data_IF_446727727443
#
_entry.id   IF_446727727443
#
_cell.length_a   1.000
_cell.length_b   1.000
_cell.length_c   1.000
_cell.angle_alpha   90.00
_cell.angle_beta   90.00
_cell.angle_gamma   90.00
#
_symmetry.space_group_name_H-M   'P 1'
#
loop_
_entity.id
_entity.type
_entity.pdbx_description
1 polymer ?
#
# COMPACT_ATOMS: atom_id res chain seq x y z
N UNK A 1 -5.45 -14.79 8.98
CA UNK A 1 -5.11 -13.66 9.49
C UNK A 1 -5.02 -14.33 10.78
N UNK A 2 -3.95 -13.83 11.72
CA UNK A 2 -4.18 -14.57 13.18
C UNK A 2 -4.83 -14.12 14.40
N UNK A 3 -4.84 -14.71 15.38
CA UNK A 3 -4.99 -14.04 16.53
C UNK A 3 -3.89 -13.20 17.75
N UNK A 4 -3.98 -12.90 18.33
CA UNK A 4 -3.00 -12.63 19.22
C UNK A 4 -1.99 -13.10 20.10
N UNK A 5 -2.94 -14.19 20.36
CA UNK A 5 -1.50 -15.28 20.76
C UNK A 5 -0.44 -16.09 19.92
N UNK A 6 -0.94 -16.40 18.67
CA UNK A 6 -0.40 -16.98 17.33
C UNK A 6 0.75 -16.09 16.84
N UNK A 7 0.16 -14.59 16.49
CA UNK A 7 1.18 -13.96 15.99
C UNK A 7 2.06 -13.44 17.02
N UNK A 8 2.29 -13.46 18.04
CA UNK A 8 3.52 -12.96 19.12
C UNK A 8 4.29 -14.57 18.77
N UNK A 9 3.79 -15.64 18.91
CA UNK A 9 4.49 -16.58 18.61
C UNK A 9 5.41 -16.92 17.43
N UNK A 10 5.01 -15.98 16.14
CA UNK A 10 5.18 -16.09 14.85
C UNK A 10 6.27 -14.93 14.76
N UNK A 11 5.82 -13.88 15.65
CA UNK A 11 7.46 -13.11 15.57
C UNK A 11 8.40 -13.36 16.63
N UNK A 12 8.36 -13.57 17.94
CA UNK A 12 9.13 -14.59 18.07
C UNK A 12 10.09 -15.02 17.45
N UNK A 13 9.61 -16.38 16.63
CA UNK A 13 10.28 -17.05 15.78
C UNK A 13 10.99 -16.58 14.34
N UNK A 14 10.75 -15.40 13.76
CA UNK A 14 11.16 -14.22 13.22
C UNK A 14 11.96 -13.36 13.59
N UNK A 15 12.21 -12.94 14.46
CA UNK A 15 13.28 -11.67 15.46
C UNK A 15 14.58 -12.25 15.21
N UNK A 16 15.05 -13.43 15.61
CA UNK A 16 16.36 -13.90 14.77
C UNK A 16 16.62 -13.39 13.42
N UNK A 17 15.35 -13.02 12.97
CA UNK A 17 15.80 -13.38 10.81
C UNK A 17 16.23 -11.68 10.72
N UNK A 18 15.51 -11.18 11.73
CA UNK A 18 15.40 -9.44 11.75
C UNK A 18 15.19 -9.24 10.41
N UNK A 19 13.71 -9.21 10.56
CA UNK A 19 12.97 -8.91 8.80
C UNK A 19 12.60 -7.32 9.46
N UNK A 20 12.78 -6.43 7.87
CA UNK A 20 12.66 -5.68 7.98
C UNK A 20 10.91 -4.83 8.57
N UNK A 21 9.97 -5.39 8.19
CA UNK A 21 8.74 -5.07 9.08
C UNK A 21 7.95 -6.42 9.00
N UNK A 22 6.86 -6.50 9.87
CA UNK A 22 5.68 -7.33 9.90
C UNK A 22 4.51 -6.72 9.57
N UNK A 23 3.80 -7.36 8.45
CA UNK A 23 3.13 -6.35 7.55
C UNK A 23 1.75 -7.13 7.91
N UNK A 24 1.04 -6.85 8.37
CA UNK A 24 -1.03 -6.75 8.68
C UNK A 24 -0.85 -8.08 9.65
N UNK A 25 0.10 -8.51 10.73
CA UNK A 25 -0.17 -9.23 11.83
C UNK A 25 -1.67 -10.39 12.25
N UNK A 26 -2.20 -9.11 12.25
CA UNK A 26 -3.81 -9.47 12.51
C UNK A 26 -4.63 -8.59 11.52
N UNK A 27 -5.99 -9.01 11.81
CA UNK A 27 -6.77 -7.64 11.55
C UNK A 27 -6.93 -6.69 11.94
N UNK A 28 -7.24 -5.74 11.74
CA UNK A 28 -7.37 -4.37 11.84
C UNK A 28 -8.48 -3.79 12.56
N UNK A 29 -9.51 -4.99 13.11
CA UNK A 29 -10.82 -4.30 13.38
C UNK A 29 -10.41 -4.25 15.01
N UNK A 30 -9.32 -4.25 15.71
CA UNK A 30 -8.91 -4.19 16.65
C UNK A 30 -7.45 -3.64 17.46
N UNK A 31 -7.55 -2.10 17.17
CA UNK A 31 -6.77 -1.26 17.53
C UNK A 31 -5.75 -1.77 18.70
N UNK A 32 -6.37 -2.06 19.55
CA UNK A 32 -5.94 -2.61 21.01
C UNK A 32 -5.34 -3.68 20.95
N UNK A 33 -5.79 -4.97 20.37
CA UNK A 33 -4.55 -6.30 19.92
C UNK A 33 -3.55 -5.54 18.98
N UNK A 34 -3.61 -4.59 18.44
CA UNK A 34 -2.24 -4.92 17.51
C UNK A 34 -1.54 -3.60 18.34
N UNK A 35 -1.98 -2.78 18.57
CA UNK A 35 -0.98 -1.95 19.82
C UNK A 35 -0.29 -3.39 20.52
N UNK A 36 -1.08 -3.69 21.45
CA UNK A 36 -0.58 -5.41 22.39
C UNK A 36 0.69 -5.93 21.60
N UNK A 37 0.20 -6.06 20.14
CA UNK A 37 1.02 -6.83 19.27
C UNK A 37 2.34 -6.29 18.94
N UNK A 38 2.28 -5.00 19.08
CA UNK A 38 3.38 -4.27 18.21
C UNK A 38 4.42 -4.05 19.74
N UNK A 39 4.02 -3.42 20.73
CA UNK A 39 4.83 -3.00 21.61
C UNK A 39 5.78 -4.67 22.78
N UNK A 40 5.16 -6.01 21.68
CA UNK A 40 5.78 -7.04 22.58
C UNK A 40 6.40 -7.73 21.61
N UNK A 41 7.00 -7.39 20.25
CA UNK A 41 8.23 -7.75 19.24
C UNK A 41 8.87 -6.05 18.54
N UNK A 42 10.35 -6.44 18.49
CA UNK A 42 11.11 -5.51 18.07
C UNK A 42 11.05 -5.21 16.30
N UNK A 43 10.26 -6.39 15.88
CA UNK A 43 10.01 -5.90 14.14
C UNK A 43 8.90 -5.03 14.37
N UNK A 44 9.57 -4.04 13.32
CA UNK A 44 8.30 -3.21 13.32
C UNK A 44 7.39 -3.26 12.43
N UNK A 45 5.72 -2.72 12.60
CA UNK A 45 4.88 -3.53 12.65
C UNK A 45 4.21 -2.14 11.43
N UNK A 46 3.86 -2.92 10.30
CA UNK A 46 3.37 -2.08 9.19
C UNK A 46 2.03 -2.95 8.46
N UNK A 47 1.06 -1.46 9.15
CA UNK A 47 -0.03 -1.53 8.39
C UNK A 47 -0.99 -0.25 8.08
N UNK A 48 -1.83 -0.21 7.15
CA UNK A 48 -2.79 -1.49 6.53
C UNK A 48 -3.48 -0.90 5.40
N UNK A 49 -3.37 -1.69 4.04
CA UNK A 49 -3.80 -1.72 2.97
C UNK A 49 -5.06 -2.10 3.04
N UNK A 50 -5.70 -2.88 4.32
CA UNK A 50 -7.06 -3.21 4.45
C UNK A 50 -8.11 -1.55 4.87
N UNK A 51 -7.26 -0.87 5.41
CA UNK A 51 -8.22 0.33 5.88
C UNK A 51 -8.46 1.20 5.14
N UNK A 52 -9.73 2.14 5.11
CA UNK A 52 -10.22 3.03 4.50
C UNK A 52 -10.51 4.74 5.37
N UNK A 53 -10.06 5.16 4.39
CA UNK A 53 -10.20 7.02 4.62
C UNK A 53 -8.90 7.28 5.71
N UNK A 54 -9.33 8.36 5.86
CA UNK A 54 -7.97 8.96 6.97
C UNK A 54 -8.27 9.32 8.69
N UNK A 55 -10.02 8.46 8.42
CA UNK A 55 -10.89 8.31 10.21
C UNK A 55 -9.76 6.94 10.97
N UNK A 56 -9.70 5.86 10.14
CA UNK A 56 -9.23 4.94 10.55
C UNK A 56 -7.35 5.08 10.46
N UNK A 57 -7.23 5.73 9.52
CA UNK A 57 -5.40 5.94 9.81
C UNK A 57 -5.27 6.63 10.99
N UNK A 58 -6.21 7.65 11.22
CA UNK A 58 -6.00 8.44 12.55
C UNK A 58 -5.79 8.08 13.21
N UNK A 59 -6.71 6.85 14.06
CA UNK A 59 -7.17 5.69 15.22
C UNK A 59 -5.87 4.81 15.21
N UNK A 60 -4.92 4.30 13.89
CA UNK A 60 -4.15 3.54 13.92
C UNK A 60 -2.74 4.20 14.57
N UNK A 61 -2.66 5.48 14.08
CA UNK A 61 -1.62 6.45 14.65
C UNK A 61 -2.00 6.87 16.09
N UNK A 62 -3.32 7.40 16.30
CA UNK A 62 -3.29 7.98 17.38
C UNK A 62 -3.16 6.44 19.09
N UNK A 63 -3.22 5.04 17.80
CA UNK A 63 -2.76 4.21 19.43
C UNK A 63 -1.68 3.90 19.53
N UNK A 64 -0.51 4.49 18.14
CA UNK A 64 0.45 3.75 18.20
C UNK A 64 0.80 2.26 17.76
N UNK A 65 0.28 1.90 16.60
CA UNK A 65 -0.02 0.53 16.48
C UNK A 65 0.66 0.36 15.65
N UNK A 66 1.22 1.13 15.11
CA UNK A 66 2.36 0.54 13.72
C UNK A 66 3.44 1.68 13.72
N UNK A 67 4.50 1.52 12.43
CA UNK A 67 5.43 1.83 13.09
C UNK A 67 5.59 2.25 11.64
N UNK A 68 4.67 2.01 10.58
CA UNK A 68 4.77 2.41 9.00
C UNK A 68 3.68 2.13 8.50
N UNK A 69 3.30 3.11 8.28
CA UNK A 69 1.62 3.29 7.48
C UNK A 69 1.86 2.44 6.11
N UNK A 70 1.06 1.58 5.96
CA UNK A 70 0.82 1.01 4.30
C UNK A 70 -0.70 1.42 4.08
N UNK A 71 -1.41 1.61 3.42
CA UNK A 71 -2.40 2.35 2.13
C UNK A 71 -2.24 2.03 0.95
N UNK A 72 -3.62 1.15 0.37
CA UNK A 72 -3.82 0.88 -1.00
C UNK A 72 -4.48 2.10 -1.66
N UNK A 73 -3.84 3.41 -2.24
CA UNK A 73 -4.69 4.16 -3.28
C UNK A 73 -6.11 4.11 -3.36
N UNK A 74 -5.79 2.67 -3.95
CA UNK A 74 -7.58 3.03 -4.35
C UNK A 74 -8.65 2.66 -3.47
N UNK A 75 -8.15 1.85 -2.31
CA UNK A 75 -8.88 1.37 -1.29
C UNK A 75 -9.34 2.12 -0.48
N UNK A 76 -7.96 3.16 -0.20
CA UNK A 76 -8.52 5.00 1.07
C UNK A 76 -9.39 5.93 0.52
N UNK A 77 -9.79 5.78 -0.99
CA UNK A 77 -10.51 6.59 -1.69
C UNK A 77 -9.45 7.71 -2.25
N UNK A 78 -8.52 7.08 -3.04
CA UNK A 78 -7.67 7.68 -4.11
C UNK A 78 -6.68 9.12 -3.46
N UNK A 79 -5.88 9.65 -4.62
CA UNK A 79 -4.68 10.76 -4.25
C UNK A 79 -4.99 11.36 -3.12
N UNK A 80 -6.66 12.21 -3.26
CA UNK A 80 -6.93 13.49 -2.47
C UNK A 80 -7.04 12.98 -0.65
N UNK A 81 -7.29 11.70 -0.72
CA UNK A 81 -7.09 10.89 0.61
C UNK A 81 -5.88 10.38 0.72
N UNK A 82 -5.20 9.83 0.16
CA UNK A 82 -3.91 9.53 0.20
C UNK A 82 -3.37 10.39 1.40
N UNK A 83 -3.03 11.81 0.26
CA UNK A 83 -2.10 12.68 0.15
C UNK A 83 -2.20 13.07 1.75
N UNK A 84 -3.18 13.28 2.67
CA UNK A 84 -3.62 13.63 3.75
C UNK A 84 -3.69 12.62 5.06
N UNK A 85 -3.47 11.63 4.21
CA UNK A 85 -2.82 10.28 5.10
C UNK A 85 -1.18 10.18 5.48
N UNK A 86 -0.24 10.55 4.07
CA UNK A 86 0.82 11.27 4.46
C UNK A 86 1.04 12.07 5.45
N UNK A 87 0.38 13.02 4.84
CA UNK A 87 0.62 14.19 5.86
C UNK A 87 0.44 14.36 7.02
N UNK A 88 -0.49 13.63 7.69
CA UNK A 88 -0.45 13.26 9.29
C UNK A 88 0.33 12.31 9.32
N UNK A 89 0.51 11.23 8.92
CA UNK A 89 1.88 10.20 9.00
C UNK A 89 3.30 10.86 9.11
N UNK A 90 3.28 12.10 8.66
CA UNK A 90 4.90 12.89 8.76
C UNK A 90 4.16 13.55 10.13
N UNK A 91 3.24 14.29 10.54
CA UNK A 91 2.91 14.88 11.96
C UNK A 91 3.12 13.79 13.04
N UNK A 92 2.83 12.49 12.90
CA UNK A 92 3.33 11.93 13.61
C UNK A 92 4.90 11.03 13.97
N UNK A 93 5.44 11.61 12.81
CA UNK A 93 7.06 11.26 11.91
C UNK A 93 7.16 9.50 11.70
N UNK A 94 5.91 9.02 11.56
CA UNK A 94 5.96 7.73 10.45
C UNK A 94 6.66 8.23 9.10
N UNK A 95 7.11 6.77 8.75
CA UNK A 95 7.00 6.71 6.93
C UNK A 95 5.94 6.11 6.57
N UNK A 96 5.88 5.98 4.84
CA UNK A 96 4.60 5.44 4.46
C UNK A 96 5.09 4.72 3.60
N UNK A 97 4.97 3.49 3.22
CA UNK A 97 4.70 2.23 1.92
C UNK A 97 3.37 2.02 1.68
N UNK A 98 3.23 2.60 0.08
CA UNK A 98 1.88 2.35 -0.48
C UNK A 98 1.86 0.90 -0.94
N UNK A 99 0.63 0.13 -1.01
CA UNK A 99 0.37 -1.42 -1.28
C UNK A 99 0.17 -0.99 -2.71
N UNK A 100 0.82 -2.23 -3.20
CA UNK A 100 0.35 -2.26 -4.77
C UNK A 100 0.00 -4.16 -5.02
N UNK A 101 -1.62 -4.47 -5.45
CA UNK A 101 -1.62 -5.35 -5.92
C UNK A 101 -3.05 -5.34 -6.73
N UNK A 102 -3.24 -4.07 -7.22
CA UNK A 102 -4.62 -4.03 -7.40
C UNK A 102 -5.04 -3.85 -9.46
N UNK A 103 -3.86 -3.34 -10.24
CA UNK A 103 -3.53 -3.35 -10.82
C UNK A 103 -2.44 -1.68 -11.32
N UNK A 104 -2.38 -2.08 -13.08
CA UNK A 104 -1.23 -1.24 -13.16
C UNK A 104 -1.43 0.29 -13.31
N UNK A 105 -2.93 0.64 -13.02
CA UNK A 105 -3.05 2.04 -13.06
C UNK A 105 -3.18 2.53 -11.86
N UNK A 106 -3.11 1.25 -10.41
CA UNK A 106 -3.36 1.55 -9.33
C UNK A 106 -1.76 1.93 -9.07
N UNK A 107 -0.92 1.07 -9.17
CA UNK A 107 0.98 0.58 -9.24
C UNK A 107 1.18 2.67 -9.92
N UNK A 108 0.89 2.85 -11.00
CA UNK A 108 1.54 4.31 -11.70
C UNK A 108 1.21 5.28 -10.66
N UNK A 109 -0.16 5.41 -10.24
CA UNK A 109 -0.63 6.24 -9.68
C UNK A 109 0.01 6.56 -8.08
N UNK A 110 0.10 5.24 -7.47
CA UNK A 110 0.78 5.23 -6.39
C UNK A 110 2.64 5.07 -6.23
N UNK A 111 3.28 5.52 -7.46
CA UNK A 111 4.70 6.01 -7.32
C UNK A 111 4.48 7.40 -7.39
N UNK A 112 3.70 8.07 -8.11
CA UNK A 112 3.30 9.77 -8.30
C UNK A 112 2.75 9.91 -6.74
N UNK A 113 2.15 9.26 -6.23
CA UNK A 113 1.88 9.68 -4.46
C UNK A 113 3.40 9.58 -3.77
N UNK A 114 4.09 8.51 -3.79
CA UNK A 114 5.18 8.30 -3.61
C UNK A 114 6.32 9.08 -3.29
N UNK A 115 6.38 9.80 -4.74
CA UNK A 115 7.08 11.01 -5.66
C UNK A 115 6.56 12.16 -4.99
N UNK A 116 5.36 12.15 -3.85
CA UNK A 116 4.92 13.63 -3.56
C UNK A 116 4.84 13.41 -2.29
N UNK A 117 5.38 12.44 -1.49
CA UNK A 117 5.11 12.08 0.03
C UNK A 117 6.48 12.39 0.15
N UNK A 118 7.01 13.55 1.24
CA UNK A 118 8.51 13.43 1.65
C UNK A 118 8.72 12.11 2.75
N UNK A 119 8.32 11.54 3.49
CA UNK A 119 7.86 10.75 3.80
C UNK A 119 7.54 8.82 3.65
N UNK A 120 7.89 8.86 2.10
CA UNK A 120 7.51 7.45 1.53
C UNK A 120 8.93 6.88 1.99
N UNK A 121 8.91 5.50 2.36
CA UNK A 121 10.19 4.97 3.04
C UNK A 121 10.61 3.96 1.14
N UNK A 122 9.44 3.20 0.87
CA UNK A 122 9.04 2.33 -0.15
C UNK A 122 7.92 2.00 -0.89
N UNK A 123 8.23 1.65 -2.34
CA UNK A 123 6.57 1.45 -3.06
C UNK A 123 6.61 -0.20 -3.28
N UNK A 124 5.47 -0.62 -2.74
CA UNK A 124 5.34 -1.70 -3.31
C UNK A 124 5.26 -2.26 -4.64
N UNK A 125 5.59 -3.44 -5.15
CA UNK A 125 5.17 -3.47 -6.54
C UNK A 125 5.17 -5.15 -6.53
N UNK A 126 4.31 -5.76 -7.13
CA UNK A 126 4.02 -6.62 -7.21
C UNK A 126 4.86 -7.97 -8.38
N UNK A 127 6.02 -8.10 -8.29
CA UNK A 127 6.92 -8.69 -8.89
C UNK A 127 6.14 -9.14 -10.63
N UNK A 128 5.45 -10.67 -9.63
CA UNK A 128 4.55 -11.44 -11.32
C UNK A 128 3.63 -10.67 -12.07
N UNK A 129 2.94 -9.71 -11.11
CA UNK A 129 2.10 -9.05 -11.80
C UNK A 129 2.78 -7.91 -12.95
N UNK A 130 4.16 -7.19 -12.06
CA UNK A 130 4.00 -6.13 -13.27
C UNK A 130 5.24 -6.47 -14.38
N UNK A 131 5.63 -8.13 -14.36
CA UNK A 131 6.26 -8.64 -15.52
C UNK A 131 5.31 -9.18 -16.34
N UNK A 132 4.53 -9.72 -15.86
CA UNK A 132 3.14 -10.61 -16.12
C UNK A 132 2.33 -9.70 -16.57
N UNK A 133 0.56 -9.78 -16.55
CA UNK A 133 -0.31 -9.30 -16.91
C UNK A 133 -0.78 -7.68 -16.82
N UNK A 134 -0.06 -6.92 -15.76
CA UNK A 134 0.07 -5.57 -16.00
C UNK A 134 0.53 -4.73 -17.65
N UNK A 135 1.27 -5.28 -17.93
CA UNK A 135 1.76 -4.95 -19.40
C UNK A 135 0.73 -5.20 -20.24
N UNK A 136 0.32 -6.15 -20.43
CA UNK A 136 -1.59 -6.37 -21.07
C UNK A 136 -2.65 -5.37 -21.10
N UNK A 137 -2.44 -4.35 -20.17
CA UNK A 137 -3.41 -3.65 -19.94
C UNK A 137 -3.34 -1.84 -19.75
N UNK A 138 -2.23 -1.61 -19.85
CA UNK A 138 -1.59 -0.18 -20.23
C UNK A 138 -0.63 0.11 -21.00
N UNK A 139 -0.56 1.06 -21.75
CA UNK A 139 0.13 1.58 -22.26
C UNK A 139 2.17 1.62 -22.19
N UNK A 140 2.27 1.91 -20.70
CA UNK A 140 3.65 2.18 -19.98
C UNK A 140 3.19 1.72 -18.56
N UNK A 141 4.36 0.82 -18.13
CA UNK A 141 4.22 0.98 -16.94
C UNK A 141 5.32 1.69 -15.90
N UNK A 142 5.64 2.45 -14.67
CA UNK A 142 6.19 2.85 -14.06
C UNK A 142 7.73 2.06 -14.72
N UNK A 143 8.56 2.52 -14.68
CA UNK A 143 9.81 1.97 -15.11
C UNK A 143 10.60 1.20 -13.62
N UNK A 144 11.53 0.18 -13.55
CA UNK A 144 12.08 -0.45 -12.64
C UNK A 144 13.28 -0.51 -12.86
N UNK A 145 14.54 -0.18 -12.32
CA UNK A 145 16.03 -0.20 -12.73
C UNK A 145 16.79 -0.31 -11.16
N UNK A 146 17.19 -0.88 -11.03
CA UNK A 146 18.62 -1.17 -10.11
C UNK A 146 17.88 -0.97 -8.79
N UNK A 147 16.72 -1.41 -8.62
CA UNK A 147 15.30 -1.75 -7.53
C UNK A 147 14.78 -0.32 -7.17
N UNK A 148 15.02 0.54 -8.02
CA UNK A 148 14.43 1.79 -8.00
C UNK A 148 12.98 1.74 -9.16
N UNK A 149 11.95 2.22 -8.88
CA UNK A 149 10.87 3.08 -9.60
C UNK A 149 11.06 4.25 -9.56
N UNK A 150 10.26 4.35 -10.66
CA UNK A 150 10.71 6.26 -11.07
C UNK A 150 8.71 6.32 -11.96
N UNK A 151 8.27 7.53 -11.66
CA UNK A 151 7.23 7.84 -12.88
C UNK A 151 7.27 7.33 -14.09
N UNK A 152 6.25 7.09 -14.91
CA UNK A 152 6.36 7.31 -16.32
C UNK A 152 6.45 8.62 -17.05
N UNK A 153 6.97 9.10 -18.35
CA UNK A 153 6.83 10.03 -18.90
C UNK A 153 5.93 10.54 -19.39
N UNK A 154 5.17 11.70 -19.37
CA UNK A 154 3.93 12.30 -20.26
C UNK A 154 2.77 12.97 -19.61
N UNK A 155 2.11 13.10 -20.07
CA UNK A 155 0.99 14.13 -19.21
C UNK A 155 -0.13 12.97 -18.65
N UNK A 156 -0.37 13.68 -17.36
CA UNK A 156 -1.22 13.14 -16.00
C UNK A 156 -0.64 11.95 -15.63
N UNK A 157 -0.95 10.75 -15.25
CA UNK A 157 -0.36 9.43 -14.94
C UNK A 157 0.68 8.80 -15.75
N UNK A 158 0.90 9.71 -16.89
CA UNK A 158 2.22 9.00 -17.93
C UNK A 158 1.82 7.52 -18.82
N UNK A 159 0.47 7.47 -18.18
CA UNK A 159 -0.03 5.80 -19.04
C UNK A 159 -1.38 6.15 -19.42
N UNK A 160 -2.05 5.02 -20.22
CA UNK A 160 -3.16 5.05 -20.79
C UNK A 160 -3.47 3.31 -20.81
N UNK A 161 -4.51 3.49 -20.72
CA UNK A 161 -5.22 2.17 -21.19
C UNK A 161 -5.20 1.66 -22.26
N UNK A 162 -4.82 0.27 -22.59
CA UNK A 162 -5.12 -0.15 -24.12
C UNK A 162 -6.37 0.19 -24.55
N UNK A 163 -6.36 0.56 -25.97
CA UNK A 163 -7.42 0.26 -26.71
C UNK A 163 -8.74 -0.44 -26.55
N UNK A 164 -8.17 -1.86 -27.12
CA UNK A 164 -8.73 -3.19 -26.93
C UNK A 164 -8.90 -3.68 -25.39
N UNK A 165 -8.74 -3.01 -24.14
CA UNK A 165 -8.87 -3.62 -22.70
C UNK A 165 -10.57 -3.71 -22.60
N UNK A 166 -11.33 -2.90 -23.13
CA UNK A 166 -12.52 -3.30 -22.97
C UNK A 166 -13.13 -4.29 -24.00
N UNK A 167 -12.12 -5.16 -24.64
CA UNK A 167 -12.84 -5.85 -25.83
C UNK A 167 -12.43 -7.40 -24.83
N UNK A 168 -11.66 -7.77 -24.15
CA UNK A 168 -11.01 -8.67 -23.43
C UNK A 168 -12.12 -9.42 -23.15
N UNK A 169 -12.08 -11.39 -23.56
CA UNK A 169 -13.04 -11.72 -23.04
C UNK A 169 -13.40 -11.94 -20.99
N UNK A 170 -12.02 -11.52 -20.75
CA UNK A 170 -12.14 -11.38 -19.16
C UNK A 170 -12.70 -9.73 -18.62
N UNK A 171 -12.34 -9.23 -19.47
CA UNK A 171 -13.64 -7.48 -18.78
C UNK A 171 -14.86 -7.36 -18.69
N UNK A 172 -15.29 -6.64 -17.75
CA UNK A 172 -16.37 -6.48 -17.47
C UNK A 172 -16.73 -5.11 -17.39
N UNK A 173 -17.64 -4.60 -18.70
CA UNK A 173 -18.18 -3.22 -18.30
C UNK A 173 -19.37 -2.48 -18.26
N UNK A 174 -19.38 -1.54 -17.23
CA UNK A 174 -20.50 -1.12 -16.51
C UNK A 174 -20.54 0.12 -16.62
N UNK A 175 -21.62 1.06 -17.32
CA UNK A 175 -21.97 2.36 -17.60
C UNK A 175 -22.86 2.76 -16.07
N UNK A 176 -22.59 4.10 -15.73
CA UNK A 176 -23.64 4.32 -14.86
C UNK A 176 -24.24 6.19 -14.99
N UNK A 177 -25.30 6.29 -15.46
CA UNK A 177 -25.78 7.59 -15.66
C UNK A 177 -25.89 8.23 -14.54
N UNK A 178 -25.93 9.16 -14.31
CA UNK A 178 -26.58 10.04 -13.12
C UNK A 178 -27.87 10.68 -13.70
#
# INVERSE_FOLDING_TARGET
MWNLTAVKKIARALEPLEPFWYEDPMKMDNMRALKEFADSTHIPVTASETLGGRGQFRELMEAQAAGIIMFDLSWVGGFSEARKICSMAEAFQLPVAPHDCTGPVLLTASVHQSLNAPNALIQEMVRAFYYGWYQELVTELPPVENGMIRAPDGPGLGTKLLPDVHKRADARVRRSEL
#
